data_IF_461289621003
#
_entry.id   IF_461289621003
#
_cell.length_a   1.000
_cell.length_b   1.000
_cell.length_c   1.000
_cell.angle_alpha   90.00
_cell.angle_beta   90.00
_cell.angle_gamma   90.00
#
_symmetry.space_group_name_H-M   'P 1'
#
loop_
_entity.id
_entity.type
_entity.pdbx_description
1 polymer ?
#
# COMPACT_ATOMS: atom_id res chain seq x y z
N UNK A 1 29.23 3.30 3.10
CA UNK A 1 28.27 2.36 4.24
C UNK A 1 26.67 2.05 3.91
N UNK A 2 26.48 0.99 3.60
CA UNK A 2 25.41 0.90 4.02
C UNK A 2 24.64 0.34 4.94
N UNK A 3 24.03 1.37 5.65
CA UNK A 3 23.62 0.85 7.52
C UNK A 3 22.18 -0.66 7.66
N UNK A 4 23.13 -1.64 7.95
CA UNK A 4 22.03 -2.75 8.24
C UNK A 4 20.57 -1.93 8.76
N UNK A 5 19.80 -2.65 8.24
CA UNK A 5 18.23 -2.01 8.46
C UNK A 5 17.64 -1.19 7.95
N UNK A 6 18.22 -0.03 6.42
CA UNK A 6 17.57 0.64 5.82
C UNK A 6 16.40 0.23 4.86
N UNK A 7 15.44 0.58 4.92
CA UNK A 7 14.25 0.31 4.05
C UNK A 7 14.39 1.00 3.11
N UNK A 8 14.65 0.41 1.87
CA UNK A 8 14.99 0.84 0.23
C UNK A 8 13.30 0.94 -0.07
N UNK A 9 12.69 2.07 0.01
CA UNK A 9 11.15 1.84 -0.34
C UNK A 9 10.81 3.75 -0.20
N UNK A 10 9.75 3.84 -1.12
CA UNK A 10 9.37 5.04 -0.65
C UNK A 10 8.36 4.81 0.19
N UNK A 11 7.99 5.62 1.17
CA UNK A 11 7.50 5.00 2.55
C UNK A 11 5.80 4.86 2.51
N UNK A 12 5.19 5.66 1.81
CA UNK A 12 3.69 4.83 1.27
C UNK A 12 3.55 3.88 0.81
N UNK A 13 4.11 3.12 0.11
CA UNK A 13 4.00 2.04 -0.78
C UNK A 13 4.75 0.85 0.26
N UNK A 14 5.58 1.21 1.24
CA UNK A 14 5.87 -0.27 2.15
C UNK A 14 5.06 -0.42 2.59
N UNK A 15 4.80 -1.78 2.68
CA UNK A 15 3.81 -2.68 3.94
C UNK A 15 3.97 -2.10 5.47
N UNK A 16 2.88 -2.33 5.76
CA UNK A 16 3.11 -2.09 7.54
C UNK A 16 4.26 -3.17 8.00
N UNK A 17 4.06 -4.09 7.68
CA UNK A 17 5.45 -5.79 8.14
C UNK A 17 6.46 -5.11 8.09
N UNK A 18 7.06 -4.80 6.77
CA UNK A 18 8.17 -4.35 6.33
C UNK A 18 8.77 -3.44 7.00
N UNK A 19 8.06 -2.15 6.94
CA UNK A 19 7.75 -0.80 7.60
C UNK A 19 8.83 -1.03 9.16
N UNK A 20 8.09 -2.27 9.58
CA UNK A 20 8.63 -2.89 11.19
C UNK A 20 10.42 -3.87 11.16
N UNK A 21 10.68 -4.03 9.72
CA UNK A 21 11.82 -4.75 9.85
C UNK A 21 11.28 -5.90 9.14
N UNK A 22 10.45 -6.59 8.95
CA UNK A 22 10.00 -7.91 8.27
C UNK A 22 10.63 -7.90 6.82
N UNK A 23 10.60 -9.21 6.24
CA UNK A 23 10.88 -9.22 4.64
C UNK A 23 10.35 -8.62 3.96
N UNK A 24 10.65 -8.47 3.02
CA UNK A 24 10.10 -8.37 1.91
C UNK A 24 9.12 -9.83 1.55
N UNK A 25 7.86 -9.57 0.82
CA UNK A 25 7.16 -10.63 0.15
C UNK A 25 6.41 -10.23 -1.06
N UNK A 26 6.03 -11.40 -1.30
CA UNK A 26 4.89 -10.85 -2.56
C UNK A 26 3.32 -10.41 -2.19
N UNK A 27 2.99 -10.68 -1.00
CA UNK A 27 1.96 -9.94 -0.11
C UNK A 27 2.21 -8.25 0.01
N UNK A 28 3.65 -8.23 0.14
CA UNK A 28 4.20 -6.82 0.26
C UNK A 28 4.13 -6.03 -1.18
N UNK A 29 4.53 -6.57 -2.23
CA UNK A 29 4.18 -6.23 -3.31
C UNK A 29 2.61 -5.78 -3.91
N UNK A 30 1.94 -6.88 -3.35
CA UNK A 30 0.15 -6.45 -3.15
C UNK A 30 0.09 -5.38 -2.53
N UNK A 31 0.57 -4.79 -1.54
CA UNK A 31 -0.01 -3.90 -0.31
C UNK A 31 0.22 -2.42 -1.44
N UNK A 32 1.98 -2.59 -2.33
CA UNK A 32 2.45 -1.30 -2.78
C UNK A 32 1.36 -1.30 -4.07
N UNK A 33 0.95 -2.27 -4.74
CA UNK A 33 -0.28 -2.18 -6.28
C UNK A 33 -1.09 -1.66 -5.37
N UNK A 34 -2.06 -1.99 -4.23
CA UNK A 34 -3.04 -1.41 -3.39
C UNK A 34 -3.03 -0.12 -3.36
N UNK A 35 -1.95 0.45 -3.31
CA UNK A 35 -1.64 2.27 -3.19
C UNK A 35 -1.53 2.47 -4.03
N UNK A 36 -0.57 2.37 -5.55
CA UNK A 36 -0.60 2.32 -6.80
C UNK A 36 -2.05 2.92 -7.54
N UNK A 37 -3.22 1.84 -7.07
CA UNK A 37 -4.49 1.72 -7.21
C UNK A 37 -5.04 2.52 -6.84
N UNK A 38 -5.19 3.52 -5.92
CA UNK A 38 -5.56 4.65 -5.16
C UNK A 38 -4.96 5.86 -5.99
N UNK A 39 -3.43 5.58 -6.09
CA UNK A 39 -2.89 6.91 -7.22
C UNK A 39 -3.81 7.32 -8.38
N UNK A 40 -3.83 5.77 -9.26
CA UNK A 40 -4.70 5.83 -10.12
C UNK A 40 -6.08 6.29 -10.14
N UNK A 41 -6.46 5.67 -9.15
CA UNK A 41 -7.88 6.59 -8.86
C UNK A 41 -8.15 7.92 -8.81
N UNK A 42 -6.76 8.72 -8.13
CA UNK A 42 -7.15 9.82 -7.66
C UNK A 42 -6.34 10.41 -8.88
N UNK A 43 -5.73 10.65 -9.28
CA UNK A 43 -4.72 10.92 -10.51
C UNK A 43 -4.05 11.98 -9.88
N UNK A 44 -3.26 11.39 -8.66
CA UNK A 44 -2.05 12.20 -8.14
C UNK A 44 -1.17 10.95 -7.24
N UNK A 45 -0.24 11.48 -6.52
CA UNK A 45 0.68 11.11 -5.89
C UNK A 45 -0.10 10.28 -4.46
N UNK A 46 0.65 9.18 -4.32
CA UNK A 46 -0.32 8.88 -3.16
C UNK A 46 0.17 9.42 -1.81
N UNK A 47 -0.71 10.30 -0.64
CA UNK A 47 0.12 10.75 0.55
C UNK A 47 0.82 11.88 -0.28
N UNK A 48 0.39 12.92 -1.35
CA UNK A 48 0.97 13.98 -1.85
C UNK A 48 0.95 14.73 -0.78
N UNK A 49 2.01 15.63 -0.38
CA UNK A 49 2.12 16.95 0.82
C UNK A 49 2.55 16.44 2.27
N UNK A 50 2.31 14.75 2.51
CA UNK A 50 2.67 14.39 3.55
C UNK A 50 4.26 14.05 4.03
N UNK A 51 4.67 14.43 5.03
CA UNK A 51 5.94 13.59 5.64
C UNK A 51 6.38 12.95 5.49
N UNK A 52 7.09 12.22 4.87
CA UNK A 52 7.60 10.87 4.97
C UNK A 52 8.55 10.75 6.11
N UNK A 53 7.64 10.42 7.70
CA UNK A 53 8.78 10.67 8.59
C UNK A 53 7.64 9.31 9.52
N UNK A 54 8.53 9.20 10.74
CA UNK A 54 7.93 8.17 11.37
C UNK A 54 6.60 8.12 12.05
N UNK A 55 6.20 9.26 12.27
CA UNK A 55 4.57 9.85 12.26
C UNK A 55 3.49 8.91 11.18
N UNK A 56 4.21 9.04 9.76
CA UNK A 56 3.83 8.46 8.93
C UNK A 56 3.31 6.98 8.78
N UNK A 57 4.66 6.60 9.58
CA UNK A 57 5.10 5.32 9.38
C UNK A 57 4.09 4.26 10.60
N UNK A 58 3.79 4.82 11.65
CA UNK A 58 3.23 4.66 12.22
C UNK A 58 1.39 4.84 12.15
N UNK A 59 0.95 5.84 11.39
CA UNK A 59 -0.07 5.79 10.93
C UNK A 59 -0.81 5.10 10.00
N UNK A 60 0.34 4.39 9.08
CA UNK A 60 -0.11 3.34 8.05
C UNK A 60 0.19 2.14 8.61
N UNK A 61 1.02 2.11 10.07
CA UNK A 61 0.83 0.61 10.89
C UNK A 61 -0.82 0.47 11.18
N UNK A 62 -1.21 1.71 11.82
CA UNK A 62 -2.38 1.87 12.38
C UNK A 62 -3.51 1.44 11.88
N UNK A 63 -3.19 1.14 10.54
CA UNK A 63 -4.59 1.36 9.44
C UNK A 63 -4.66 2.28 8.74
N UNK A 64 -3.82 3.39 8.21
CA UNK A 64 -3.90 4.65 7.65
C UNK A 64 -3.62 4.28 6.41
N UNK A 65 -4.32 4.44 5.21
CA UNK A 65 -4.67 4.25 3.91
C UNK A 65 -3.99 5.46 3.01
N UNK A 66 -4.52 5.59 1.55
CA UNK A 66 -4.52 6.89 1.06
C UNK A 66 -5.79 7.15 0.96
N UNK A 67 -6.19 8.21 0.36
CA UNK A 67 -7.95 8.35 -0.21
C UNK A 67 -8.00 7.71 -1.68
N UNK A 68 -9.00 7.61 -2.18
CA UNK A 68 -9.24 7.25 -3.40
C UNK A 68 -9.78 8.99 -4.08
N UNK A 69 -9.85 8.61 -5.58
CA UNK A 69 -10.52 10.22 -6.35
C UNK A 69 -12.27 9.73 -6.60
N UNK A 70 -13.03 10.90 -6.53
CA UNK A 70 -14.16 11.07 -6.61
C UNK A 70 -14.36 10.50 -8.02
N UNK A 71 -15.89 9.48 -7.55
CA UNK A 71 -16.50 9.02 -8.74
C UNK A 71 -15.78 7.23 -9.24
N UNK A 72 -14.79 6.90 -8.03
CA UNK A 72 -13.95 5.69 -7.96
C UNK A 72 -14.78 4.46 -7.86
N UNK A 73 -15.26 3.61 -9.02
CA UNK A 73 -16.27 2.45 -8.37
C UNK A 73 -16.03 1.61 -7.19
N UNK A 74 -16.92 1.84 -6.75
CA UNK A 74 -17.02 0.76 -5.41
C UNK A 74 -16.06 -0.56 -5.24
N UNK A 75 -16.36 -1.24 -6.29
CA UNK A 75 -15.62 -2.56 -6.59
C UNK A 75 -13.87 -2.34 -6.72
N UNK A 76 -13.54 -1.18 -7.41
CA UNK A 76 -11.87 -0.81 -7.44
C UNK A 76 -11.35 -0.38 -6.04
N UNK A 77 -12.57 0.23 -5.22
CA UNK A 77 -12.05 0.80 -3.50
C UNK A 77 -11.68 -0.34 -2.82
N UNK A 78 -12.87 -1.63 -2.92
CA UNK A 78 -13.00 -2.56 -2.51
C UNK A 78 -11.75 -3.33 -2.42
N UNK A 79 -11.07 -3.87 -3.19
CA UNK A 79 -10.28 -4.40 -4.65
C UNK A 79 -8.80 -3.70 -3.60
N UNK A 80 -8.71 -2.30 -3.82
CA UNK A 80 -7.51 -1.61 -3.60
C UNK A 80 -7.06 -1.65 -2.13
N UNK A 81 -7.79 -1.72 -1.06
CA UNK A 81 -8.54 -1.78 0.18
C UNK A 81 -7.98 -3.14 1.06
N UNK A 82 -8.56 -3.91 0.26
CA UNK A 82 -8.07 -5.49 0.35
C UNK A 82 -6.70 -5.85 0.12
N UNK A 83 -6.39 -5.21 -1.37
CA UNK A 83 -5.15 -5.03 -1.38
C UNK A 83 -4.20 -4.44 -0.35
N UNK A 84 -4.48 -3.80 0.59
CA UNK A 84 -3.60 -2.76 1.65
C UNK A 84 -4.05 -3.24 2.46
N UNK A 85 -4.16 -4.53 2.80
CA UNK A 85 -5.22 -4.99 4.24
C UNK A 85 -3.90 -4.98 5.23
N UNK A 86 -4.50 -5.05 6.34
CA UNK A 86 -2.80 -4.88 7.50
C UNK A 86 -2.61 -6.48 7.78
N UNK A 87 -3.50 -7.27 7.39
CA UNK A 87 -2.52 -8.62 7.94
C UNK A 87 -1.92 -9.17 5.83
N UNK A 88 -1.14 -9.56 6.13
CA UNK A 88 -0.18 -9.98 4.82
C UNK A 88 -0.95 -11.41 4.35
N UNK A 89 -1.86 -11.75 5.06
CA UNK A 89 -2.75 -13.20 4.72
C UNK A 89 -4.09 -12.70 3.84
N UNK A 90 -4.88 -11.36 4.47
CA UNK A 90 -5.99 -10.53 4.23
C UNK A 90 -6.03 -10.50 2.43
N UNK A 91 -4.26 -10.08 1.82
CA UNK A 91 -4.52 -9.90 0.64
C UNK A 91 -4.70 -10.81 -0.50
N UNK A 92 -5.21 -10.55 -1.66
CA UNK A 92 -5.46 -11.61 -2.96
C UNK A 92 -4.27 -11.65 -3.41
N UNK A 93 -3.83 -12.52 -4.47
CA UNK A 93 -2.85 -12.79 -4.94
C UNK A 93 -3.00 -12.32 -6.32
N UNK A 94 -1.59 -11.65 -6.93
CA UNK A 94 -1.82 -11.34 -8.14
C UNK A 94 -3.12 -12.26 -9.30
N UNK A 95 -2.85 -13.29 -8.95
CA UNK A 95 -3.90 -13.85 -10.04
C UNK A 95 -5.16 -13.65 -9.73
N UNK A 96 -5.44 -13.31 -8.76
CA UNK A 96 -7.17 -13.28 -8.00
C UNK A 96 -7.33 -12.11 -8.38
N UNK A 97 -6.17 -10.80 -7.97
CA UNK A 97 -6.11 -9.31 -9.17
C UNK A 97 -6.17 -9.22 -10.30
N UNK A 98 -5.64 -10.10 -11.19
CA UNK A 98 -5.51 -9.64 -12.74
C UNK A 98 -7.08 -10.33 -12.89
N UNK A 99 -8.14 -11.57 -12.54
CA UNK A 99 -9.07 -11.90 -12.93
C UNK A 99 -10.46 -10.85 -12.15
N UNK A 100 -9.62 -9.69 -11.66
CA UNK A 100 -10.91 -8.98 -11.49
C UNK A 100 -11.10 -7.34 -11.66
N UNK A 101 -9.84 -7.43 -12.59
CA UNK A 101 -9.64 -6.23 -13.10
C UNK A 101 -10.10 -6.34 -14.66
N UNK A 102 -9.59 -7.98 -15.37
CA UNK A 102 -10.28 -8.21 -16.51
C UNK A 102 -11.93 -8.07 -16.63
#
# INVERSE_FOLDING_TARGET
>A
IKQDGQINGVMPYVAPEVLIGQPFTQAADLYSFGVIMSEISAGKKALDGVPFDTKLAIKIYKGYRPDFGEGTPKCYVKLAKRCMDSDPHGRPTATIICSKIE
#
